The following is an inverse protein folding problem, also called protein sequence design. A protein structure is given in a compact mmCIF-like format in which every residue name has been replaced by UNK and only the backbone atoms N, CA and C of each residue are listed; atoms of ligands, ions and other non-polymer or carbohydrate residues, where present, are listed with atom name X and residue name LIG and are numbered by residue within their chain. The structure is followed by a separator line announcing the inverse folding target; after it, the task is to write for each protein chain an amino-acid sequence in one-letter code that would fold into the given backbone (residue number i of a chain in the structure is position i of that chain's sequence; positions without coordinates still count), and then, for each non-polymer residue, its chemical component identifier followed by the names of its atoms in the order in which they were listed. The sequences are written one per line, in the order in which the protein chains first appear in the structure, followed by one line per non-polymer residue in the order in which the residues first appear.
data_IF_329408494320
#
_entry.id   IF_329408494320
#
_cell.length_a   1.000
_cell.length_b   1.000
_cell.length_c   1.000
_cell.angle_alpha   90.00
_cell.angle_beta   90.00
_cell.angle_gamma   90.00
#
_symmetry.space_group_name_H-M   'P 1'
#
loop_
_entity.id
_entity.type
_entity.pdbx_description
1 polymer ?
#
# COMPACT_ATOMS: atom_id res chain seq x y z
N UNK A 1 -93.84 -9.93 0.64
CA UNK A 1 -94.41 -10.93 1.68
C UNK A 1 -93.92 -11.66 0.75
N UNK A 2 -93.07 -13.05 1.09
CA UNK A 2 -92.38 -13.26 2.29
C UNK A 2 -91.08 -13.34 2.13
N UNK A 3 -90.11 -12.80 2.79
CA UNK A 3 -88.59 -13.05 3.01
C UNK A 3 -88.70 -14.16 4.02
N UNK A 4 -88.54 -15.81 3.33
CA UNK A 4 -88.23 -16.74 3.94
C UNK A 4 -87.02 -16.71 4.82
N UNK A 5 -86.78 -16.20 5.91
CA UNK A 5 -86.18 -16.53 7.12
C UNK A 5 -86.14 -17.76 7.50
N UNK A 6 -85.01 -18.84 6.82
CA UNK A 6 -85.06 -20.40 7.13
C UNK A 6 -83.70 -19.93 8.26
N UNK A 7 -84.27 -20.20 9.97
CA UNK A 7 -83.57 -19.96 10.51
C UNK A 7 -82.91 -21.26 10.92
N UNK A 8 -81.53 -21.36 10.47
CA UNK A 8 -80.77 -22.47 10.47
C UNK A 8 -80.26 -23.04 11.55
N UNK A 9 -80.81 -24.74 11.64
CA UNK A 9 -80.48 -24.94 13.11
C UNK A 9 -78.93 -25.11 13.56
N UNK A 10 -78.91 -24.50 14.94
CA UNK A 10 -77.88 -24.79 15.22
C UNK A 10 -76.76 -26.25 15.55
N UNK A 11 -76.35 -26.60 14.44
CA UNK A 11 -75.68 -28.29 14.08
C UNK A 11 -75.30 -28.77 12.88
N UNK A 12 -76.20 -28.63 12.02
CA UNK A 12 -76.93 -28.61 10.37
C UNK A 12 -75.29 -29.09 9.87
N UNK A 13 -75.30 -29.83 9.31
CA UNK A 13 -73.62 -30.50 8.34
C UNK A 13 -73.57 -29.11 7.31
N UNK A 14 -72.69 -28.28 7.29
CA UNK A 14 -72.48 -27.41 6.14
C UNK A 14 -71.99 -28.41 5.01
N UNK A 15 -72.25 -27.61 3.96
CA UNK A 15 -72.04 -28.06 2.78
C UNK A 15 -70.26 -27.96 2.38
N UNK A 16 -70.08 -28.69 1.58
CA UNK A 16 -68.28 -28.80 1.61
C UNK A 16 -67.65 -27.64 1.06
N UNK A 17 -68.59 -26.96 0.19
CA UNK A 17 -67.50 -25.57 -0.39
C UNK A 17 -68.31 -24.51 0.27
N UNK A 18 -68.73 -24.24 1.30
CA UNK A 18 -69.60 -23.53 2.06
C UNK A 18 -68.57 -22.78 3.32
N UNK A 19 -68.44 -21.36 3.42
CA UNK A 19 -67.27 -21.35 4.58
C UNK A 19 -67.98 -20.69 5.81
N UNK A 20 -67.41 -22.13 6.48
CA UNK A 20 -68.21 -21.98 7.76
C UNK A 20 -67.92 -20.38 8.44
N UNK A 21 -69.29 -19.73 8.90
CA UNK A 21 -69.11 -18.33 9.36
C UNK A 21 -68.42 -18.12 10.70
N UNK A 22 -68.73 -19.06 11.35
CA UNK A 22 -67.96 -19.52 12.63
C UNK A 22 -66.20 -19.48 13.18
N UNK A 23 -65.87 -20.20 11.73
CA UNK A 23 -64.35 -20.10 11.46
C UNK A 23 -63.80 -18.93 10.93
N UNK A 24 -64.97 -17.51 10.66
CA UNK A 24 -64.30 -16.26 10.26
C UNK A 24 -64.32 -15.77 12.12
N UNK A 25 -65.10 -16.19 12.82
CA UNK A 25 -64.95 -15.61 13.97
C UNK A 25 -64.18 -15.98 14.83
N UNK A 26 -63.17 -17.00 14.83
CA UNK A 26 -62.41 -17.06 15.20
C UNK A 26 -61.03 -16.37 15.49
N UNK A 27 -60.87 -16.16 16.06
CA UNK A 27 -60.02 -14.88 16.71
C UNK A 27 -58.33 -15.52 16.55
N UNK A 28 -57.59 -15.34 15.57
CA UNK A 28 -56.67 -15.75 15.24
C UNK A 28 -55.52 -15.24 16.49
N UNK A 29 -55.08 -16.59 16.81
CA UNK A 29 -53.75 -16.38 17.72
C UNK A 29 -52.56 -15.14 17.35
N UNK A 30 -52.58 -14.31 17.80
CA UNK A 30 -51.58 -12.95 17.76
C UNK A 30 -50.13 -14.07 16.96
N UNK A 31 -49.43 -13.48 15.90
CA UNK A 31 -48.12 -13.97 15.51
C UNK A 31 -47.66 -13.95 17.04
N UNK A 32 -46.44 -14.93 17.55
CA UNK A 32 -45.89 -14.27 18.78
C UNK A 32 -44.14 -14.28 17.79
N UNK A 33 -43.66 -13.14 17.94
CA UNK A 33 -42.06 -13.24 18.15
C UNK A 33 -41.75 -13.78 19.47
N UNK A 34 -40.79 -14.33 19.27
CA UNK A 34 -40.01 -15.34 20.43
C UNK A 34 -38.56 -13.82 21.03
N UNK A 35 -39.13 -13.71 22.60
CA UNK A 35 -37.91 -12.84 22.81
C UNK A 35 -36.41 -13.23 22.51
N UNK A 36 -35.82 -14.59 22.37
CA UNK A 36 -34.56 -14.57 21.14
C UNK A 36 -34.26 -13.99 20.08
N UNK A 37 -35.99 -14.18 18.99
CA UNK A 37 -35.93 -13.89 17.76
C UNK A 37 -35.49 -12.35 17.62
N UNK A 38 -36.57 -11.09 18.49
CA UNK A 38 -36.48 -9.78 18.42
C UNK A 38 -35.32 -9.26 19.14
N UNK A 39 -34.89 -10.05 20.47
CA UNK A 39 -33.09 -9.66 20.72
C UNK A 39 -31.96 -10.25 19.85
N UNK A 40 -32.14 -10.87 19.04
CA UNK A 40 -31.18 -11.01 18.09
C UNK A 40 -31.10 -9.96 16.67
N UNK A 41 -32.43 -9.73 16.41
CA UNK A 41 -32.98 -8.93 15.21
C UNK A 41 -32.33 -7.34 16.07
N UNK A 42 -32.75 -6.88 17.09
CA UNK A 42 -32.07 -5.74 17.52
C UNK A 42 -30.85 -5.57 17.53
N UNK A 43 -29.94 -6.43 18.05
CA UNK A 43 -28.90 -6.94 18.28
C UNK A 43 -28.00 -6.54 16.75
N UNK A 44 -28.26 -7.02 15.96
CA UNK A 44 -27.76 -7.17 14.44
C UNK A 44 -27.84 -5.83 13.76
N UNK A 45 -29.12 -5.24 14.01
CA UNK A 45 -29.64 -3.64 13.20
C UNK A 45 -28.85 -2.88 14.31
N UNK A 46 -28.48 -3.13 15.32
CA UNK A 46 -27.31 -1.97 16.12
C UNK A 46 -25.66 -2.74 15.76
N UNK A 47 -25.42 -3.74 15.69
CA UNK A 47 -24.20 -4.15 14.89
C UNK A 47 -24.12 -3.66 13.25
N UNK A 48 -24.99 -3.39 12.43
CA UNK A 48 -25.03 -2.68 11.45
C UNK A 48 -24.95 -1.45 11.24
N UNK A 49 -25.83 -0.94 12.03
CA UNK A 49 -26.03 0.43 12.37
C UNK A 49 -24.25 1.11 13.02
N UNK A 50 -24.26 0.36 13.73
CA UNK A 50 -22.23 0.61 14.28
C UNK A 50 -21.33 0.54 13.10
N UNK A 51 -21.29 -0.43 12.39
CA UNK A 51 -20.55 -0.66 11.23
C UNK A 51 -20.99 0.16 10.38
N UNK A 52 -21.92 0.74 9.78
CA UNK A 52 -22.31 1.91 9.16
C UNK A 52 -21.87 3.16 9.77
N UNK A 53 -21.58 3.63 10.62
CA UNK A 53 -21.42 4.85 11.09
C UNK A 53 -20.16 5.51 10.27
N UNK A 54 -19.47 4.87 10.34
CA UNK A 54 -18.19 5.62 9.22
C UNK A 54 -18.63 6.68 7.82
N UNK A 55 -19.34 5.46 7.20
CA UNK A 55 -19.71 5.74 5.60
C UNK A 55 -20.70 6.49 5.84
N UNK A 56 -21.63 6.85 7.01
CA UNK A 56 -22.73 7.65 7.28
C UNK A 56 -21.86 9.11 7.52
N UNK A 57 -20.67 8.91 8.21
CA UNK A 57 -20.34 9.77 8.70
C UNK A 57 -19.49 10.59 7.56
N UNK A 58 -18.97 9.85 6.79
CA UNK A 58 -18.15 10.61 5.69
C UNK A 58 -18.84 10.43 4.61
N UNK A 59 -20.54 10.04 3.91
CA UNK A 59 -21.41 10.18 3.14
C UNK A 59 -21.68 11.83 3.38
N UNK A 60 -22.12 12.24 4.96
CA UNK A 60 -22.19 13.50 5.11
C UNK A 60 -21.77 14.41 4.59
N UNK A 61 -20.37 14.42 4.19
CA UNK A 61 -20.02 15.32 4.15
C UNK A 61 -20.15 16.42 2.65
N UNK A 62 -19.47 17.52 2.54
CA UNK A 62 -20.02 18.14 1.20
C UNK A 62 -18.74 17.83 0.42
N UNK A 63 -18.12 19.45 -0.12
CA UNK A 63 -17.02 19.20 -0.98
C UNK A 63 -15.73 18.67 -0.03
N UNK A 64 -14.37 18.77 -0.33
CA UNK A 64 -13.23 18.18 -0.05
C UNK A 64 -12.49 19.50 1.03
N UNK A 65 -12.25 19.55 2.03
CA UNK A 65 -11.31 20.25 2.72
C UNK A 65 -9.83 20.31 2.44
N UNK A 66 -9.47 21.34 2.33
CA UNK A 66 -8.09 21.97 2.48
C UNK A 66 -7.37 21.39 3.30
N UNK A 67 -6.47 20.70 3.72
CA UNK A 67 -6.14 20.22 4.75
C UNK A 67 -4.09 20.59 4.53
N UNK A 68 -3.35 20.52 5.51
CA UNK A 68 -1.68 20.21 5.59
C UNK A 68 -1.50 18.76 5.83
N UNK A 69 -0.58 18.11 5.55
CA UNK A 69 0.09 16.97 5.66
C UNK A 69 0.28 17.36 8.02
N UNK A 70 1.03 18.20 8.22
CA UNK A 70 0.86 18.73 9.23
C UNK A 70 -0.21 18.07 10.49
N UNK A 71 -1.45 19.09 9.69
CA UNK A 71 -2.61 19.16 10.74
C UNK A 71 -3.16 17.36 10.87
N UNK A 72 -2.70 16.79 9.45
CA UNK A 72 -2.93 15.19 9.28
C UNK A 72 -2.04 14.33 10.32
N UNK A 73 -0.94 14.84 10.32
CA UNK A 73 -0.22 13.95 11.56
C UNK A 73 -0.16 14.70 12.81
N UNK A 74 -0.82 15.72 13.29
CA UNK A 74 -1.26 16.36 14.66
C UNK A 74 -2.59 15.62 15.28
N UNK A 75 -3.40 15.26 14.02
CA UNK A 75 -4.90 14.98 14.36
C UNK A 75 -5.89 15.97 14.56
N UNK A 76 -5.65 17.08 14.18
CA UNK A 76 -6.39 17.92 13.94
C UNK A 76 -7.46 17.61 12.62
N UNK A 77 -7.36 16.59 12.50
CA UNK A 77 -8.39 16.17 10.89
C UNK A 77 -8.91 14.93 11.48
N UNK A 78 -10.36 15.03 11.68
CA UNK A 78 -10.93 13.53 11.93
C UNK A 78 -10.91 12.59 11.18
N UNK A 79 -11.00 11.20 11.54
CA UNK A 79 -11.01 10.08 10.57
C UNK A 79 -12.27 10.29 9.75
N UNK A 80 -12.43 9.71 8.55
CA UNK A 80 -13.60 10.07 7.73
C UNK A 80 -14.08 10.91 7.11
N UNK A 81 -13.18 11.89 7.05
CA UNK A 81 -13.47 13.51 6.43
C UNK A 81 -13.45 13.32 5.28
N UNK A 82 -13.95 14.10 4.40
CA UNK A 82 -13.20 13.74 2.99
C UNK A 82 -12.33 15.35 3.18
N UNK A 83 -11.23 15.22 2.36
CA UNK A 83 -10.04 16.13 2.34
C UNK A 83 -9.36 16.01 1.08
N UNK A 84 -8.45 17.49 1.15
CA UNK A 84 -7.76 17.18 0.15
C UNK A 84 -6.56 17.70 0.31
N UNK A 85 -5.40 16.79 -0.06
CA UNK A 85 -3.90 17.83 0.90
C UNK A 85 -2.98 17.79 -0.40
N UNK A 86 -1.72 18.23 -0.59
CA UNK A 86 -0.18 18.33 -1.28
C UNK A 86 0.54 17.29 -1.20
N UNK A 87 1.18 16.00 -1.43
CA UNK A 87 1.35 15.14 -1.02
C UNK A 87 2.43 15.34 -1.90
N UNK A 88 3.78 14.56 -1.73
CA UNK A 88 4.99 14.08 -2.49
C UNK A 88 4.94 12.39 -2.39
N UNK A 89 4.06 11.54 -2.46
CA UNK A 89 4.44 9.90 -2.66
C UNK A 89 5.73 9.49 -3.17
N UNK A 90 6.24 8.79 -2.37
CA UNK A 90 7.53 7.80 -2.37
C UNK A 90 6.98 6.65 -3.28
N UNK A 91 6.59 6.57 -4.59
CA UNK A 91 6.42 6.17 -5.33
C UNK A 91 7.29 4.58 -6.06
N UNK A 92 8.20 4.72 -5.58
CA UNK A 92 9.30 3.82 -5.62
C UNK A 92 9.04 2.93 -4.22
N UNK A 93 8.48 2.95 -3.21
CA UNK A 93 7.83 2.32 -1.74
C UNK A 93 6.43 1.74 -2.27
N UNK A 94 5.85 1.52 -3.31
CA UNK A 94 4.40 1.79 -3.59
C UNK A 94 4.15 0.32 -3.17
N UNK A 95 3.34 -0.39 -1.84
CA UNK A 95 2.89 -1.32 -1.98
C UNK A 95 1.73 -2.00 -2.83
N UNK A 96 1.65 -3.06 -3.36
CA UNK A 96 0.42 -2.73 -4.22
C UNK A 96 -0.65 -3.91 -3.30
N UNK A 97 -2.04 -3.86 -3.08
CA UNK A 97 -3.03 -4.42 -2.45
C UNK A 97 -3.92 -4.90 -3.44
N UNK A 98 -4.62 -5.91 -3.21
CA UNK A 98 -5.95 -6.40 -4.06
C UNK A 98 -7.08 -6.77 -3.12
N UNK A 99 -8.10 -5.96 -3.30
CA UNK A 99 -9.35 -6.59 -2.40
C UNK A 99 -9.86 -7.83 -3.06
N UNK A 100 -9.70 -8.30 -4.45
CA UNK A 100 -10.33 -9.22 -5.08
C UNK A 100 -9.43 -9.89 -5.83
N UNK A 101 -9.25 -11.18 -6.22
CA UNK A 101 -8.67 -11.84 -7.25
C UNK A 101 -8.81 -11.50 -8.69
N UNK A 102 -7.86 -11.01 -9.66
CA UNK A 102 -8.33 -10.29 -11.24
C UNK A 102 -8.91 -8.66 -10.68
N UNK A 103 -8.72 -8.16 -9.95
CA UNK A 103 -9.13 -6.79 -9.97
C UNK A 103 -7.87 -5.56 -10.30
N UNK A 104 -8.01 -4.60 -10.59
CA UNK A 104 -6.78 -3.74 -11.01
C UNK A 104 -6.14 -3.82 -9.76
N UNK A 105 -6.22 -3.79 -8.44
CA UNK A 105 -5.38 -3.78 -7.72
C UNK A 105 -5.72 -1.95 -6.80
N UNK A 106 -5.03 -1.99 -5.75
CA UNK A 106 -4.60 -0.53 -5.26
C UNK A 106 -3.05 -0.68 -5.07
N UNK A 107 -2.43 1.16 -4.74
CA UNK A 107 -1.34 0.83 -4.64
C UNK A 107 -1.25 1.85 -3.60
N UNK A 108 -0.36 1.89 -2.25
CA UNK A 108 -0.42 2.09 -1.11
C UNK A 108 0.71 2.60 -0.92
N UNK A 109 0.96 4.10 -1.18
CA UNK A 109 2.06 4.07 -1.20
C UNK A 109 2.41 5.37 -0.07
N UNK A 110 3.80 5.50 0.38
CA UNK A 110 4.32 6.61 1.93
C UNK A 110 4.28 7.77 1.19
N UNK A 111 3.78 8.48 2.08
CA UNK A 111 4.42 10.17 2.16
C UNK A 111 5.70 10.42 2.73
N UNK A 112 6.52 11.26 1.56
CA UNK A 112 7.66 12.15 2.01
C UNK A 112 7.54 12.30 2.96
N UNK A 113 8.88 12.14 3.88
CA UNK A 113 8.94 13.24 4.97
C UNK A 113 7.70 13.17 6.29
N UNK A 114 6.88 11.71 5.99
CA UNK A 114 5.82 11.55 7.17
C UNK A 114 6.10 10.74 8.10
N UNK A 115 7.35 9.99 8.24
CA UNK A 115 7.69 8.59 8.52
C UNK A 115 7.29 7.60 8.74
N UNK A 116 6.47 7.16 7.36
CA UNK A 116 5.22 6.42 7.29
C UNK A 116 3.92 6.81 7.94
N UNK A 117 3.65 7.88 9.13
CA UNK A 117 2.57 8.02 9.10
C UNK A 117 1.45 8.91 8.39
N UNK A 118 1.86 8.60 7.32
CA UNK A 118 0.31 8.83 6.47
C UNK A 118 0.80 8.63 4.81
N UNK A 119 -0.13 7.57 4.15
CA UNK A 119 0.14 6.99 3.29
C UNK A 119 -1.13 7.40 1.97
N UNK A 120 -0.81 7.33 0.91
CA UNK A 120 -2.08 7.19 -0.18
C UNK A 120 -2.22 6.57 -0.92
N UNK A 121 -3.60 6.21 -1.05
CA UNK A 121 -4.24 4.51 -1.56
C UNK A 121 -4.64 5.56 -2.73
N UNK A 122 -4.25 4.66 -3.98
CA UNK A 122 -4.18 5.03 -5.44
C UNK A 122 -4.91 3.63 -6.53
N UNK A 123 -6.19 3.97 -6.94
CA UNK A 123 -6.55 3.27 -7.77
C UNK A 123 -5.99 2.92 -9.19
N UNK A 124 -5.76 1.96 -10.15
CA UNK A 124 -5.32 1.94 -11.15
C UNK A 124 -4.07 0.31 -10.98
N UNK A 125 -3.89 -0.33 -11.95
CA UNK A 125 -3.18 -1.39 -12.43
C UNK A 125 -1.54 -0.87 -12.03
N UNK A 126 -0.67 -1.59 -11.67
CA UNK A 126 0.58 -1.79 -11.93
C UNK A 126 1.43 -0.50 -13.25
N UNK A 127 0.76 -0.58 -14.17
CA UNK A 127 1.49 0.08 -15.39
C UNK A 127 0.89 1.42 -15.82
N UNK A 128 0.43 1.79 -15.44
CA UNK A 128 -0.81 3.32 -15.16
C UNK A 128 0.20 4.25 -14.95
N UNK A 129 0.11 5.64 -15.25
CA UNK A 129 1.46 6.34 -14.71
C UNK A 129 0.71 7.06 -13.37
N UNK A 130 1.46 6.67 -12.44
CA UNK A 130 0.30 7.56 -10.97
C UNK A 130 0.02 9.29 -11.21
N UNK A 131 -1.04 9.99 -10.72
CA UNK A 131 -1.63 11.22 -11.15
C UNK A 131 -1.11 11.69 -9.81
N UNK A 132 -0.18 12.70 -10.38
CA UNK A 132 0.24 13.46 -9.39
C UNK A 132 -0.68 15.29 -9.53
N UNK A 133 -0.45 15.60 -8.20
CA UNK A 133 -1.10 16.95 -7.64
C UNK A 133 -1.58 17.02 -6.31
N UNK A 134 -3.08 17.35 -6.03
CA UNK A 134 -3.37 17.24 -4.93
C UNK A 134 -4.28 16.05 -4.86
N UNK A 135 -4.28 15.17 -3.78
CA UNK A 135 -4.90 13.77 -3.14
C UNK A 135 -6.44 14.43 -3.17
N UNK A 136 -7.34 13.95 -3.47
CA UNK A 136 -8.61 14.15 -2.84
C UNK A 136 -9.15 12.91 -2.55
N UNK A 137 -9.87 12.53 -0.94
CA UNK A 137 -10.57 11.54 -1.01
C UNK A 137 -10.99 11.50 0.36
N UNK A 138 -11.12 9.96 1.05
CA UNK A 138 -11.39 9.94 2.47
C UNK A 138 -10.39 9.39 3.61
N UNK A 139 -10.18 10.15 4.54
CA UNK A 139 -8.95 9.78 5.32
C UNK A 139 -9.44 8.83 6.28
N UNK A 140 -8.49 8.02 6.66
CA UNK A 140 -8.78 6.70 7.47
C UNK A 140 -7.48 6.27 8.14
N UNK A 141 -8.02 5.66 9.19
CA UNK A 141 -6.57 5.10 9.62
C UNK A 141 -6.38 3.57 9.13
N UNK A 142 -4.83 2.96 9.08
CA UNK A 142 -4.77 2.01 7.96
C UNK A 142 -5.02 0.84 8.91
N UNK A 143 -5.35 0.80 9.90
CA UNK A 143 -5.95 -0.63 11.13
C UNK A 143 -7.04 -0.49 10.63
N UNK A 144 -7.72 0.21 9.96
CA UNK A 144 -9.71 0.78 10.08
C UNK A 144 -9.63 -0.14 8.41
N UNK A 145 -8.47 -0.23 7.72
CA UNK A 145 -8.93 -0.51 6.32
C UNK A 145 -8.83 -2.38 6.08
N UNK A 146 -9.60 -2.41 4.91
CA UNK A 146 -9.54 -4.22 4.99
C UNK A 146 -7.94 -4.96 4.74
N UNK A 147 -7.32 -4.20 4.50
CA UNK A 147 -5.86 -4.41 3.65
C UNK A 147 -4.63 -4.16 4.58
N UNK A 148 -5.02 -3.45 6.21
CA UNK A 148 -4.41 -3.02 6.79
C UNK A 148 -2.90 -3.62 6.92
N UNK A 149 -3.87 -5.06 7.59
CA UNK A 149 -3.20 -6.03 8.22
C UNK A 149 -1.73 -6.93 7.78
N UNK A 150 -2.57 -6.53 6.45
CA UNK A 150 -1.97 -7.51 5.37
C UNK A 150 -0.62 -6.55 4.63
N UNK A 151 -0.68 -5.09 4.83
CA UNK A 151 -0.19 -4.38 4.07
C UNK A 151 1.24 -4.11 5.14
N UNK A 152 0.91 -4.08 6.31
CA UNK A 152 2.06 -3.79 7.63
C UNK A 152 2.75 -4.99 7.40
N UNK A 153 1.65 -6.30 7.74
CA UNK A 153 3.02 -7.52 7.38
C UNK A 153 3.75 -7.47 6.39
N UNK A 154 3.70 -7.26 4.81
CA UNK A 154 4.37 -6.74 3.77
C UNK A 154 5.25 -6.06 4.10
N UNK A 155 5.04 -4.72 4.53
CA UNK A 155 5.98 -3.90 4.80
C UNK A 155 7.20 -4.11 5.52
N UNK A 156 7.08 -4.85 6.87
CA UNK A 156 7.53 -5.72 8.30
C UNK A 156 8.37 -6.46 7.43
N UNK A 157 7.90 -7.42 6.39
CA UNK A 157 8.83 -8.57 5.55
C UNK A 157 9.94 -8.34 4.57
N UNK A 158 9.33 -7.22 3.75
CA UNK A 158 10.34 -6.72 2.76
C UNK A 158 10.72 -5.15 2.92
N UNK A 159 11.91 -5.42 3.67
CA UNK A 159 12.65 -3.92 3.84
C UNK A 159 12.73 -3.06 2.58
N UNK A 160 12.56 -1.98 2.76
CA UNK A 160 12.32 -0.52 1.74
C UNK A 160 13.91 -0.08 1.21
N UNK A 161 14.50 0.01 0.24
CA UNK A 161 15.79 0.46 0.16
C UNK A 161 15.61 2.35 0.64
N UNK A 162 16.27 2.78 1.08
CA UNK A 162 16.22 4.30 1.44
C UNK A 162 17.92 4.57 1.16
N UNK A 163 18.13 5.65 0.63
CA UNK A 163 19.07 6.30 0.45
C UNK A 163 19.64 7.36 1.24
N UNK A 164 21.08 7.06 1.24
CA UNK A 164 21.96 8.08 2.38
C UNK A 164 23.30 8.32 1.45
N UNK A 165 23.64 9.50 1.47
CA UNK A 165 25.43 9.79 1.29
C UNK A 165 26.62 9.19 2.21
N UNK A 166 27.23 9.05 1.94
CA UNK A 166 28.84 8.94 3.35
C UNK A 166 28.22 9.79 4.15
N UNK A 167 28.81 10.69 3.76
CA UNK A 167 28.97 11.48 5.06
C UNK A 167 27.60 11.27 6.06
N UNK A 168 26.36 11.45 6.00
CA UNK A 168 25.25 10.94 6.43
C UNK A 168 25.12 9.57 7.27
N UNK A 169 25.62 8.69 6.72
CA UNK A 169 26.10 7.38 7.14
C UNK A 169 26.91 7.12 8.47
N UNK A 170 28.36 8.08 7.75
CA UNK A 170 29.44 8.48 9.13
C UNK A 170 28.43 8.81 10.38
N UNK A 171 28.04 9.88 9.88
CA UNK A 171 27.28 10.97 11.18
C UNK A 171 26.07 9.83 11.90
N UNK A 172 25.86 8.87 11.25
CA UNK A 172 24.89 8.29 12.19
C UNK A 172 25.37 6.70 12.88
N UNK A 173 26.61 6.64 12.60
CA UNK A 173 27.39 5.87 13.22
C UNK A 173 27.29 5.47 14.95
N UNK A 174 27.12 6.66 15.76
CA UNK A 174 27.60 6.89 17.03
C UNK A 174 26.35 6.69 17.55
N UNK A 175 25.14 6.87 16.73
CA UNK A 175 23.38 6.86 16.85
C UNK A 175 22.43 5.89 16.88
N UNK A 176 23.06 5.47 15.70
CA UNK A 176 21.78 4.12 14.82
C UNK A 176 20.89 4.95 14.11
N UNK A 177 21.23 6.66 13.37
CA UNK A 177 20.25 7.39 13.25
C UNK A 177 21.01 8.18 11.86
N UNK A 178 19.80 7.50 10.87
CA UNK A 178 21.04 8.33 9.21
C UNK A 178 19.38 8.94 8.45
N UNK A 179 20.14 10.50 8.56
CA UNK A 179 18.67 11.13 7.44
C UNK A 179 19.15 10.79 6.08
N UNK A 180 18.23 10.22 4.92
CA UNK A 180 18.25 9.53 4.02
C UNK A 180 17.74 11.09 2.89
N UNK A 181 18.68 10.66 1.72
CA UNK A 181 18.18 11.86 0.50
C UNK A 181 17.00 12.55 0.79
N UNK A 182 16.03 11.68 0.97
CA UNK A 182 14.69 12.08 0.79
C UNK A 182 14.15 12.85 2.39
N UNK A 183 15.18 13.10 2.92
CA UNK A 183 14.81 13.85 4.43
C UNK A 183 14.32 13.03 5.70
N UNK A 184 14.21 11.84 5.45
CA UNK A 184 14.00 10.85 6.14
C UNK A 184 14.66 10.60 7.08
N UNK A 185 14.30 10.65 8.78
CA UNK A 185 15.34 10.18 9.88
C UNK A 185 15.44 8.49 9.87
N UNK A 186 15.93 7.91 9.82
CA UNK A 186 16.00 6.16 9.55
C UNK A 186 16.80 5.74 11.53
N UNK A 187 16.05 4.71 11.95
CA UNK A 187 16.97 4.19 13.07
C UNK A 187 16.88 2.60 12.39
N UNK A 188 18.20 2.56 12.59
CA UNK A 188 18.80 1.50 11.91
C UNK A 188 19.73 0.92 13.14
N UNK A 189 19.03 -0.67 13.15
CA UNK A 189 19.70 -2.15 13.97
C UNK A 189 20.71 -2.21 13.27
N UNK A 190 21.66 -3.33 14.30
CA UNK A 190 23.12 -3.74 13.98
C UNK A 190 23.00 -4.83 12.71
N UNK A 191 22.19 -5.34 13.09
CA UNK A 191 21.83 -6.33 11.88
C UNK A 191 20.98 -6.17 10.73
N UNK A 192 20.81 -4.59 10.61
CA UNK A 192 20.06 -4.20 9.25
C UNK A 192 20.55 -4.58 7.89
N UNK A 193 20.63 -4.83 7.03
CA UNK A 193 21.19 -4.95 5.36
C UNK A 193 21.87 -3.31 4.92
N UNK A 194 22.79 -3.23 4.38
CA UNK A 194 23.37 -2.06 3.84
C UNK A 194 23.49 -2.57 2.71
N UNK A 195 23.41 -2.17 1.24
CA UNK A 195 24.15 -1.80 0.31
C UNK A 195 24.72 -0.77 0.04
N UNK A 196 26.30 -0.89 -1.03
CA UNK A 196 26.76 -0.21 -1.59
C UNK A 196 27.12 0.01 -2.92
N UNK A 197 26.31 0.59 -3.83
CA UNK A 197 27.00 0.34 -4.84
C UNK A 197 27.76 1.63 -5.24
N UNK A 198 29.20 1.01 -5.96
CA UNK A 198 30.53 1.77 -5.92
C UNK A 198 30.52 1.94 -7.42
N UNK A 199 31.13 3.17 -8.04
CA UNK A 199 31.48 3.09 -9.08
C UNK A 199 33.04 2.96 -8.62
N UNK A 200 33.58 2.03 -9.60
CA UNK A 200 35.30 1.40 -9.76
C UNK A 200 36.18 2.54 -10.41
N UNK A 201 36.97 3.23 -9.81
CA UNK A 201 37.73 4.30 -10.86
C UNK A 201 38.56 3.48 -11.46
N UNK A 202 38.49 2.31 -11.31
CA UNK A 202 40.06 1.68 -11.44
C UNK A 202 39.53 1.02 -12.74
N UNK A 203 38.46 0.95 -13.15
CA UNK A 203 37.67 -0.25 -13.91
C UNK A 203 36.52 0.23 -14.90
N UNK A 204 36.71 0.03 -15.97
CA UNK A 204 35.78 0.72 -16.77
C UNK A 204 35.36 -0.40 -17.82
N UNK A 205 34.32 -0.42 -18.57
CA UNK A 205 34.10 -1.19 -19.88
C UNK A 205 33.53 -0.57 -21.25
N UNK A 206 34.30 -1.07 -22.10
CA UNK A 206 34.70 -0.46 -22.87
C UNK A 206 33.04 -1.45 -24.06
N UNK A 207 32.41 -0.75 -24.80
CA UNK A 207 31.58 -0.86 -25.39
C UNK A 207 31.41 -0.47 -26.58
N UNK A 208 31.73 -1.33 -27.62
CA UNK A 208 32.24 -1.29 -29.16
C UNK A 208 31.45 -1.77 -30.28
N UNK A 209 31.08 -0.91 -31.31
CA UNK A 209 30.28 -1.14 -31.92
C UNK A 209 30.52 -1.87 -33.56
N UNK A 210 30.50 -2.96 -33.87
CA UNK A 210 31.45 -3.87 -35.13
C UNK A 210 30.65 -3.06 -36.15
N UNK A 211 31.95 -2.80 -37.24
CA UNK A 211 31.39 -1.95 -38.59
C UNK A 211 32.67 -2.41 -39.32
N UNK A 212 32.35 -1.91 -41.19
CA UNK A 212 33.31 -2.35 -41.91
C UNK A 212 34.82 -2.42 -41.38
N UNK A 213 35.30 -1.72 -40.61
CA UNK A 213 36.59 -1.27 -40.73
C UNK A 213 37.18 -2.30 -39.25
N UNK A 214 35.77 -2.81 -38.68
CA UNK A 214 36.23 -3.00 -36.88
C UNK A 214 34.87 -4.59 -37.02
N UNK A 215 35.15 -5.21 -38.05
CA UNK A 215 34.11 -6.13 -38.02
C UNK A 215 33.40 -7.24 -36.81
N UNK A 216 34.48 -7.62 -35.95
CA UNK A 216 34.77 -8.60 -35.34
C UNK A 216 35.69 -8.41 -33.73
N UNK A 217 35.44 -9.05 -32.64
CA UNK A 217 36.27 -9.04 -31.72
C UNK A 217 37.95 -8.78 -31.68
N UNK A 218 38.03 -9.96 -32.66
CA UNK A 218 39.66 -9.86 -32.64
C UNK A 218 40.26 -8.16 -32.91
N UNK A 219 39.54 -7.81 -34.76
CA UNK A 219 39.46 -6.65 -34.85
C UNK A 219 39.97 -5.31 -33.87
N UNK A 220 39.23 -5.71 -33.09
CA UNK A 220 38.44 -4.66 -31.65
C UNK A 220 39.80 -4.99 -30.76
N UNK A 221 40.52 -6.09 -30.43
CA UNK A 221 41.32 -6.32 -30.02
C UNK A 221 42.89 -6.25 -30.39
N UNK A 222 42.76 -6.08 -31.51
CA UNK A 222 44.19 -5.49 -32.34
C UNK A 222 44.35 -3.95 -32.48
N UNK A 223 43.73 -3.18 -32.22
CA UNK A 223 42.89 -1.87 -32.42
C UNK A 223 42.91 -1.31 -31.17
N UNK A 224 42.54 -1.98 -29.92
CA UNK A 224 42.71 -1.28 -28.64
C UNK A 224 43.58 -1.60 -28.35
N UNK A 225 44.79 -2.72 -28.98
CA UNK A 225 45.61 -2.94 -28.19
C UNK A 225 46.96 -1.92 -29.33
N UNK A 226 46.81 -1.49 -30.17
CA UNK A 226 47.67 -0.71 -30.86
C UNK A 226 47.23 0.80 -30.52
N UNK A 227 46.47 1.15 -29.46
CA UNK A 227 45.85 2.24 -29.18
C UNK A 227 46.62 2.28 -27.82
N UNK A 228 46.89 1.62 -27.31
CA UNK A 228 48.37 1.02 -25.80
C UNK A 228 46.91 0.97 -24.60
N UNK A 229 45.85 0.51 -25.21
CA UNK A 229 44.77 0.23 -24.19
C UNK A 229 45.04 -1.50 -23.90
N UNK A 230 45.25 -1.69 -22.23
CA UNK A 230 45.30 -3.00 -21.75
C UNK A 230 43.61 -4.32 -21.80
N UNK A 231 43.28 -4.63 -22.28
CA UNK A 231 42.22 -5.16 -22.28
C UNK A 231 42.05 -6.13 -22.02
N UNK A 232 40.87 -6.67 -20.85
CA UNK A 232 40.07 -8.16 -20.70
C UNK A 232 39.85 -9.22 -21.56
N UNK A 233 39.65 -10.29 -21.77
CA UNK A 233 39.16 -10.76 -22.48
C UNK A 233 37.94 -10.24 -23.37
N UNK A 234 37.20 -10.52 -24.29
CA UNK A 234 36.27 -10.02 -24.96
C UNK A 234 34.90 -10.77 -24.12
N UNK A 235 34.12 -9.45 -23.58
CA UNK A 235 32.96 -10.12 -23.17
C UNK A 235 31.26 -9.79 -23.85
N UNK A 236 30.77 -11.50 -23.97
CA UNK A 236 29.67 -11.18 -24.82
C UNK A 236 28.32 -10.13 -24.66
N UNK A 237 27.70 -10.26 -26.21
CA UNK A 237 27.35 -8.89 -25.64
C UNK A 237 25.90 -9.38 -24.56
N UNK A 238 24.84 -8.44 -24.45
CA UNK A 238 23.32 -8.94 -23.93
C UNK A 238 22.65 -9.69 -25.07
N UNK A 239 21.87 -10.28 -24.75
CA UNK A 239 20.90 -11.28 -25.40
C UNK A 239 20.27 -10.21 -26.53
N UNK A 240 19.63 -10.33 -27.74
CA UNK A 240 19.84 -9.24 -28.73
C UNK A 240 19.69 -8.40 -29.14
N UNK A 241 21.59 -7.96 -28.65
CA UNK A 241 22.74 -7.17 -29.70
C UNK A 241 23.53 -8.10 -30.02
N UNK A 242 23.47 -8.13 -31.46
CA UNK A 242 24.65 -8.79 -31.82
C UNK A 242 25.65 -7.76 -32.77
N UNK A 243 25.46 -6.31 -32.94
CA UNK A 243 26.58 -5.45 -33.96
C UNK A 243 27.44 -4.29 -32.56
N UNK A 244 27.80 -5.20 -31.07
CA UNK A 244 29.08 -5.02 -30.39
C UNK A 244 29.53 -5.78 -29.84
N UNK A 245 30.81 -5.45 -29.71
CA UNK A 245 31.67 -6.39 -28.64
C UNK A 245 32.09 -5.22 -27.21
N UNK A 246 32.40 -5.58 -26.45
CA UNK A 246 32.62 -5.68 -25.09
C UNK A 246 34.26 -5.94 -24.63
N UNK A 247 34.76 -4.84 -23.59
CA UNK A 247 35.89 -5.29 -22.85
C UNK A 247 36.08 -4.74 -21.79
N UNK A 248 36.40 -5.44 -20.72
CA UNK A 248 36.68 -4.93 -19.33
C UNK A 248 38.49 -3.66 -19.41
N UNK A 249 38.26 -2.85 -19.11
CA UNK A 249 39.99 -2.26 -18.70
C UNK A 249 40.17 -1.96 -17.60
N UNK A 250 41.23 -2.58 -16.95
CA UNK A 250 41.57 -2.32 -15.54
C UNK A 250 42.72 -0.94 -15.85
N UNK A 251 42.71 -0.24 -15.46
CA UNK A 251 43.69 1.20 -15.40
C UNK A 251 43.38 2.51 -14.03
N UNK A 252 44.14 2.97 -13.87
CA UNK A 252 43.75 3.97 -13.20
C UNK A 252 42.83 5.08 -13.81
N UNK A 253 41.45 5.83 -13.10
CA UNK A 253 41.21 6.55 -13.86
C UNK A 253 40.59 6.20 -15.35
N UNK A 254 39.88 5.18 -15.64
CA UNK A 254 39.70 3.93 -16.41
C UNK A 254 38.97 4.99 -17.11
N UNK A 255 37.76 5.38 -17.36
CA UNK A 255 36.68 6.21 -17.86
C UNK A 255 37.59 7.22 -18.50
N UNK A 256 38.07 8.32 -18.04
CA UNK A 256 38.56 9.24 -18.93
C UNK A 256 39.86 9.01 -19.22
N UNK A 257 41.30 7.61 -19.17
CA UNK A 257 42.18 7.52 -19.74
C UNK A 257 42.22 6.53 -20.63
N UNK A 258 40.95 6.03 -20.66
CA UNK A 258 40.79 4.94 -21.96
C UNK A 258 39.51 5.90 -23.25
N UNK A 259 38.84 6.92 -22.92
CA UNK A 259 38.10 8.00 -23.72
C UNK A 259 38.92 8.49 -24.63
N UNK A 260 40.65 8.82 -23.48
CA UNK A 260 41.16 10.06 -24.07
C UNK A 260 42.43 9.42 -25.57
N UNK A 261 42.31 7.71 -24.84
CA UNK A 261 43.11 6.83 -25.76
C UNK A 261 42.24 6.54 -26.77
N UNK A 262 41.12 6.65 -26.96
CA UNK A 262 40.39 6.37 -27.80
C UNK A 262 39.74 6.89 -29.19
N UNK A 263 40.09 8.39 -28.00
CA UNK A 263 39.92 9.15 -29.45
C UNK A 263 41.00 9.44 -30.33
N UNK A 264 42.14 9.91 -29.68
CA UNK A 264 43.58 9.51 -29.98
C UNK A 264 43.91 8.52 -30.89
N UNK A 265 43.30 7.48 -31.08
CA UNK A 265 43.38 6.36 -31.93
C UNK A 265 42.35 6.12 -33.00
N UNK A 266 41.18 7.22 -32.99
CA UNK A 266 40.02 7.13 -34.01
C UNK A 266 39.35 6.35 -33.39
N UNK A 267 39.35 5.71 -32.88
CA UNK A 267 38.21 4.69 -32.48
C UNK A 267 37.01 5.01 -32.01
N UNK A 268 36.35 6.34 -32.58
CA UNK A 268 35.02 6.40 -32.35
C UNK A 268 33.60 5.64 -32.06
N UNK A 269 33.63 4.45 -32.89
CA UNK A 269 32.73 3.60 -32.58
C UNK A 269 33.07 2.78 -31.08
N UNK A 270 33.71 3.57 -30.39
CA UNK A 270 33.63 3.04 -28.70
C UNK A 270 33.50 3.91 -27.92
N UNK A 271 32.54 3.53 -27.24
CA UNK A 271 32.23 4.38 -25.78
C UNK A 271 32.81 3.86 -24.68
N UNK A 272 33.25 4.32 -23.69
CA UNK A 272 33.58 4.14 -22.43
C UNK A 272 32.10 4.25 -21.05
N UNK A 273 32.17 2.96 -20.40
CA UNK A 273 31.14 3.13 -19.30
C UNK A 273 32.26 2.51 -18.06
N UNK A 274 31.58 3.85 -16.97
CA UNK A 274 32.05 3.10 -15.54
C UNK A 274 31.28 1.73 -15.12
N UNK A 275 32.21 0.60 -14.44
CA UNK A 275 31.49 -0.13 -13.93
C UNK A 275 31.33 0.02 -12.34
N UNK A 276 29.86 -0.66 -12.43
CA UNK A 276 29.86 -0.18 -11.18
C UNK A 276 29.13 -1.89 -10.08
N UNK A 277 29.98 -1.95 -9.09
CA UNK A 277 30.06 -3.23 -8.37
C UNK A 277 28.98 -2.86 -7.26
N UNK A 278 28.18 -3.90 -6.81
CA UNK A 278 27.45 -4.02 -5.63
C UNK A 278 28.09 -4.68 -4.19
N UNK A 279 27.94 -3.80 -3.02
CA UNK A 279 28.38 -4.93 -1.88
C UNK A 279 27.42 -4.83 -1.28
N UNK A 280 26.91 -5.82 -0.26
CA UNK A 280 25.94 -6.37 1.03
C UNK A 280 26.56 -6.18 1.79
N UNK A 281 26.08 -5.56 3.03
CA UNK A 281 27.07 -5.83 4.47
C UNK A 281 25.44 -5.12 5.48
N UNK A 282 26.20 -5.64 6.78
CA UNK A 282 25.06 -5.55 7.89
C UNK A 282 25.69 -3.94 8.21
N UNK A 283 24.71 -3.27 9.11
CA UNK A 283 24.92 -1.68 9.81
C UNK A 283 26.36 -2.32 10.87
N UNK A 284 25.91 -3.20 11.68
CA UNK A 284 26.68 -3.43 12.62
C UNK A 284 28.24 -3.44 12.36
N UNK A 285 28.82 -4.21 11.17
CA UNK A 285 29.92 -4.09 10.29
C UNK A 285 30.64 -2.80 9.93
N UNK A 286 29.59 -2.33 9.12
CA UNK A 286 29.69 -0.55 8.48
C UNK A 286 30.43 -0.15 9.59
N UNK A 287 29.84 -0.17 11.02
CA UNK A 287 29.78 1.05 11.69
C UNK A 287 31.59 1.09 12.05
N UNK A 288 31.81 -0.62 12.13
CA UNK A 288 33.72 -0.65 12.91
C UNK A 288 34.36 0.03 11.21
N UNK A 289 33.99 0.71 9.84
CA UNK A 289 34.75 0.90 9.39
C UNK A 289 35.86 2.11 9.40
N UNK A 290 37.22 1.87 9.16
CA UNK A 290 37.86 3.00 9.25
C UNK A 290 37.84 4.60 8.79
N UNK A 291 38.29 5.03 9.34
CA UNK A 291 38.34 6.86 8.81
C UNK A 291 38.46 6.95 7.08
N UNK A 292 39.53 6.01 6.19
CA UNK A 292 39.92 6.13 4.86
C UNK A 292 38.88 5.91 4.52
N UNK A 293 37.59 4.97 4.88
CA UNK A 293 36.96 4.52 3.88
C UNK A 293 35.56 3.30 4.04
N UNK A 294 34.71 3.13 4.00
CA UNK A 294 33.92 1.69 4.23
C UNK A 294 34.78 0.78 4.05
N UNK A 295 34.60 -0.11 5.12
CA UNK A 295 34.63 -1.58 4.83
C UNK A 295 33.61 -2.41 4.72
N UNK A 296 33.81 -2.92 3.49
CA UNK A 296 32.69 -3.99 3.00
C UNK A 296 33.20 -5.44 3.12
N UNK A 297 32.29 -6.51 3.24
CA UNK A 297 32.82 -7.87 3.20
C UNK A 297 34.16 -8.43 1.95
N UNK A 298 35.03 -9.26 1.71
CA UNK A 298 36.36 -9.30 1.41
C UNK A 298 37.26 -8.17 1.66
N UNK A 299 37.38 -7.72 2.53
CA UNK A 299 38.71 -6.65 3.44
C UNK A 299 38.84 -5.89 1.92
N UNK A 300 37.83 -5.34 1.45
CA UNK A 300 37.71 -4.54 0.58
C UNK A 300 37.54 -2.68 1.42
N UNK A 301 38.40 -1.56 1.19
CA UNK A 301 38.02 -0.33 1.89
C UNK A 301 37.20 0.43 0.68
N UNK A 302 36.10 1.11 0.87
CA UNK A 302 35.88 1.80 -0.16
C UNK A 302 35.51 3.18 -0.07
N UNK A 303 36.68 3.98 -0.61
CA UNK A 303 36.72 5.48 -0.49
C UNK A 303 35.34 6.14 -0.32
N UNK A 304 34.92 7.14 0.82
CA UNK A 304 33.78 7.60 0.53
C UNK A 304 33.44 8.53 -0.53
N UNK A 305 34.42 9.05 -1.38
CA UNK A 305 34.62 9.78 -2.33
C UNK A 305 34.15 9.03 -3.66
N UNK A 306 34.26 7.89 -3.81
CA UNK A 306 33.87 6.98 -4.42
C UNK A 306 32.17 6.48 -4.71
N UNK A 307 31.78 7.02 -3.16
CA UNK A 307 30.17 6.31 -3.27
C UNK A 307 29.35 7.51 -3.02
N UNK A 308 28.61 7.19 -4.28
CA UNK A 308 27.31 8.32 -4.63
C UNK A 308 26.19 7.87 -3.65
N UNK A 309 25.95 6.93 -3.64
CA UNK A 309 24.44 6.73 -2.54
C UNK A 309 24.58 5.23 -1.74
N UNK A 310 24.69 4.79 -0.87
CA UNK A 310 24.63 4.36 0.14
C UNK A 310 23.19 3.77 0.65
N UNK A 311 22.13 2.11 0.44
CA UNK A 311 21.54 1.89 0.08
C UNK A 311 20.95 1.11 1.95
N UNK A 312 20.03 1.55 2.01
CA UNK A 312 19.88 1.50 3.56
C UNK A 312 18.66 0.82 3.62
N UNK A 313 18.20 -1.18 3.84
CA UNK A 313 17.77 -1.58 4.04
C UNK A 313 17.26 -2.36 5.64
N UNK A 314 16.39 -1.00 5.73
CA UNK A 314 15.85 -1.40 7.28
C UNK A 314 14.67 -2.12 7.47
N UNK A 315 14.41 -2.75 7.64
CA UNK A 315 12.87 -3.54 8.00
C UNK A 315 11.99 -2.42 8.61
N UNK A 316 10.68 -1.87 8.27
CA UNK A 316 10.03 -1.01 9.18
C UNK A 316 8.93 -1.24 8.37
N UNK A 317 7.91 -1.69 9.89
CA UNK A 317 6.08 -2.00 9.84
C UNK A 317 5.61 -0.51 9.59
N UNK A 318 4.56 -0.35 9.32
CA UNK A 318 3.63 0.28 9.55
C UNK A 318 3.59 1.35 11.11
N UNK A 319 3.61 2.57 11.11
CA UNK A 319 3.56 2.93 12.37
C UNK A 319 2.48 2.83 13.06
N UNK A 320 2.10 2.35 14.18
CA UNK A 320 0.52 2.56 14.85
C UNK A 320 -0.30 3.91 14.21
N UNK A 321 -1.24 3.88 14.35
CA UNK A 321 -2.14 5.18 14.30
C UNK A 321 -1.68 6.15 12.87
N UNK A 322 -0.88 5.26 11.69
CA UNK A 322 -0.98 6.09 10.76
C UNK A 322 -2.21 5.69 9.99
N UNK A 323 -2.32 7.25 8.91
CA UNK A 323 -3.51 7.63 8.01
C UNK A 323 -3.16 7.02 6.80
N UNK A 324 -4.23 6.82 5.92
CA UNK A 324 -4.44 6.76 4.35
C UNK A 324 -5.28 7.11 4.00
N UNK A 325 -5.10 8.25 3.21
CA UNK A 325 -5.96 8.66 2.28
C UNK A 325 -6.47 7.97 0.77
N UNK A 326 -7.90 7.48 0.92
CA UNK A 326 -8.50 6.69 -0.16
C UNK A 326 -8.26 7.45 -1.27
N UNK A 327 -7.89 7.78 -2.14
CA UNK A 327 -7.97 9.12 -3.44
C UNK A 327 -8.96 8.30 -4.15
N UNK A 328 -10.27 8.88 -4.85
CA UNK A 328 -11.04 9.24 -5.66
C UNK A 328 -12.49 8.57 -4.96
N UNK A 329 -12.31 8.25 -3.38
CA UNK A 329 -13.78 8.40 -2.65
C UNK A 329 -14.53 9.48 -2.62
N UNK A 330 -15.49 9.88 -2.48
CA UNK A 330 -16.45 10.64 -2.69
C UNK A 330 -17.56 10.83 -2.07
N UNK A 331 -18.05 11.99 -1.10
CA UNK A 331 -19.66 11.16 -0.26
C UNK A 331 -20.21 10.95 -0.80
N UNK A 332 -20.66 11.55 -2.16
CA UNK A 332 -21.91 11.04 -3.14
C UNK A 332 -21.92 9.88 -3.74
N UNK A 333 -21.04 8.84 -3.50
CA UNK A 333 -20.55 7.31 -3.25
C UNK A 333 -21.57 6.87 -2.57
N UNK A 334 -21.79 7.50 -1.57
CA UNK A 334 -22.27 6.23 -0.20
C UNK A 334 -23.83 6.69 -0.03
N UNK A 335 -24.22 7.30 -1.21
CA UNK A 335 -26.39 8.46 -0.85
C UNK A 335 -26.71 7.33 -0.72
N UNK A 336 -26.68 5.65 -0.82
CA UNK A 336 -27.40 4.89 -0.40
C UNK A 336 -27.40 4.34 0.96
N UNK A 337 -26.53 4.87 1.87
CA UNK A 337 -25.88 4.39 3.28
C UNK A 337 -27.35 4.98 4.45
N UNK A 338 -27.76 6.26 4.16
CA UNK A 338 -28.69 7.06 4.96
C UNK A 338 -29.64 6.44 4.56
N UNK A 339 -30.66 5.92 3.70
CA UNK A 339 -32.20 5.22 3.56
C UNK A 339 -31.54 3.71 4.72
N UNK A 340 -30.74 3.54 4.34
CA UNK A 340 -30.38 1.64 4.48
C UNK A 340 -30.33 2.11 6.17
N UNK A 341 -29.79 2.80 6.56
CA UNK A 341 -29.70 3.49 8.29
C UNK A 341 -30.98 3.62 8.72
N UNK A 342 -31.56 4.62 8.11
CA UNK A 342 -32.69 4.38 7.95
C UNK A 342 -33.95 3.29 8.21
N UNK A 343 -33.76 2.39 7.50
CA UNK A 343 -34.67 1.48 7.36
C UNK A 343 -34.10 0.41 8.73
N UNK A 344 -32.86 0.34 8.93
CA UNK A 344 -32.25 -0.71 10.01
C UNK A 344 -33.11 0.04 11.03
N UNK A 345 -33.08 1.25 11.52
CA UNK A 345 -33.17 2.21 12.50
C UNK A 345 -34.92 1.32 12.90
N UNK A 346 -35.84 1.65 11.71
CA UNK A 346 -37.40 1.35 11.89
C UNK A 346 -37.25 -0.06 12.00
N UNK A 347 -36.76 -1.10 11.77
CA UNK A 347 -36.90 -2.42 11.61
C UNK A 347 -36.25 -3.09 13.47
N UNK A 348 -35.00 -2.07 13.67
CA UNK A 348 -34.58 -2.22 15.09
C UNK A 348 -35.44 -1.70 15.82
N UNK A 349 -36.41 -0.45 15.51
CA UNK A 349 -37.03 -0.16 17.11
C UNK A 349 -38.26 -1.01 16.60
N UNK A 350 -38.85 -1.53 15.74
CA UNK A 350 -40.16 -2.17 15.81
C UNK A 350 -40.00 -3.79 16.66
N UNK A 351 -39.00 -4.21 16.23
CA UNK A 351 -38.61 -5.50 16.93
C UNK A 351 -37.92 -5.10 18.40
N UNK A 352 -37.32 -3.92 18.55
CA UNK A 352 -37.20 -3.70 20.15
C UNK A 352 -38.72 -3.49 21.12
N UNK A 353 -39.47 -3.05 20.54
CA UNK A 353 -41.17 -2.57 20.72
C UNK A 353 -41.47 -4.17 21.09
N UNK A 354 -41.26 -4.65 20.25
CA UNK A 354 -41.67 -6.50 20.66
C UNK A 354 -40.80 -7.22 21.56
N UNK A 355 -39.69 -7.09 21.71
CA UNK A 355 -38.56 -7.50 22.71
C UNK A 355 -39.36 -6.91 23.79
N UNK A 356 -39.81 -5.50 23.97
CA UNK A 356 -40.54 -5.05 25.49
C UNK A 356 -41.69 -5.86 25.88
N UNK A 357 -42.65 -5.82 24.91
CA UNK A 357 -43.78 -7.00 24.63
C UNK A 357 -43.49 -8.25 25.19
N UNK A 358 -42.74 -8.81 24.66
CA UNK A 358 -42.24 -10.00 25.23
C UNK A 358 -41.61 -10.78 26.44
N UNK A 359 -41.10 -9.76 27.02
CA UNK A 359 -40.53 -9.83 28.48
C UNK A 359 -41.00 -9.81 29.19
N UNK A 360 -42.56 -8.77 28.66
CA UNK A 360 -43.61 -8.37 29.73
C UNK A 360 -44.47 -9.79 30.07
N UNK A 361 -44.78 -10.41 29.06
CA UNK A 361 -45.72 -11.45 28.58
C UNK A 361 -44.63 -13.17 29.47
N UNK A 362 -43.28 -13.16 29.04
CA UNK A 362 -42.95 -14.13 29.32
C UNK A 362 -42.26 -14.31 30.51
N UNK A 363 -41.71 -13.30 30.93
CA UNK A 363 -40.29 -12.98 32.32
C UNK A 363 -40.80 -11.80 32.95
N UNK A 364 -42.08 -11.49 33.31
CA UNK A 364 -42.97 -11.32 34.50
C UNK A 364 -43.87 -11.49 34.96
N UNK A 365 -43.93 -11.91 36.33
CA UNK A 365 -45.04 -12.89 37.15
C UNK A 365 -46.57 -11.85 36.78
N UNK A 366 -47.45 -12.93 36.52
CA UNK A 366 -48.83 -12.03 36.38
C UNK A 366 -49.25 -11.93 37.43
N UNK A 367 -49.47 -10.68 38.69
CA UNK A 367 -49.91 -10.83 40.24
C UNK A 367 -51.48 -11.72 39.91
N UNK A 368 -52.06 -12.46 41.03
CA UNK A 368 -52.62 -13.27 40.75
C UNK A 368 -54.09 -12.08 41.05
N UNK A 369 -55.35 -12.26 40.49
CA UNK A 369 -56.52 -11.53 40.62
C UNK A 369 -56.61 -11.62 42.02
N UNK A 370 -56.80 -10.21 42.47
CA UNK A 370 -57.46 -10.07 43.66
C UNK A 370 -58.76 -10.18 44.38
#
# INVERSE_FOLDING_TARGET
MAESTSVEEPGAPVAKDAIDPDLIKLKRAPSKIGVITAAGIVFLCSVFLWRLNGDRTFGGHGDAKAVTIQQVLAGDVATESHVKLEAEPLMSHAIRTSSQKGGLGLRVVPVRGTGDMLWVVLPGNGWEQPTKGPYSGRLRKISALSFGVALDEYATAHPRPMFANAAAVRAGFPTGKVTAVSGEALSISDADKVALDVVDPNTALIIAALNERLPDAQAWTTALSGAGITIGAAIPPPTGVSDQVRFEVKTAGAVASTTTKLEAAGLWAARVEPITRHYETTWGALKTSPATGFAVAQGVTLPDAELDLIGLYTSKGIPDGAYALIEGEKPAQYWYVLPISIGLALIGLMFLWALIRAVKRDLMPTSPPS
#
